data_IF_828187391311
#
_entry.id   IF_828187391311
#
_cell.length_a   1.000
_cell.length_b   1.000
_cell.length_c   1.000
_cell.angle_alpha   90.00
_cell.angle_beta   90.00
_cell.angle_gamma   90.00
#
_symmetry.space_group_name_H-M   'P 1'
#
loop_
_entity.id
_entity.type
_entity.pdbx_description
1 polymer ?
#
# COMPACT_ATOMS: atom_id res chain seq x y z
N UNK A 1 -29.17 -4.46 -39.77
CA UNK A 1 -27.92 -5.22 -39.23
C UNK A 1 -26.89 -4.41 -38.69
N UNK A 2 -26.84 -4.09 -37.75
CA UNK A 2 -25.77 -3.50 -36.91
C UNK A 2 -24.58 -3.85 -37.06
N UNK A 3 -23.37 -3.25 -37.30
CA UNK A 3 -22.25 -3.99 -37.64
C UNK A 3 -21.48 -3.19 -36.23
N UNK A 4 -21.29 -4.26 -35.24
CA UNK A 4 -20.89 -4.25 -33.78
C UNK A 4 -19.02 -3.73 -34.32
N UNK A 5 -18.68 -2.63 -34.24
CA UNK A 5 -16.98 -2.44 -34.38
C UNK A 5 -16.41 -3.42 -33.00
N UNK A 6 -15.82 -4.31 -33.48
CA UNK A 6 -14.87 -4.76 -32.83
C UNK A 6 -14.14 -3.74 -32.51
N UNK A 7 -14.01 -3.42 -30.57
CA UNK A 7 -13.25 -2.74 -29.97
C UNK A 7 -11.87 -3.23 -30.16
N UNK A 8 -10.83 -2.49 -30.81
CA UNK A 8 -9.31 -3.28 -31.24
C UNK A 8 -8.53 -3.46 -29.87
N UNK A 9 -7.70 -4.50 -29.39
CA UNK A 9 -6.95 -4.64 -27.97
C UNK A 9 -5.52 -3.84 -28.31
N UNK A 10 -5.52 -3.07 -27.77
CA UNK A 10 -4.07 -2.14 -27.60
C UNK A 10 -3.17 -3.05 -26.75
N UNK A 11 -1.75 -2.83 -27.23
CA UNK A 11 -0.72 -2.83 -26.38
C UNK A 11 -0.26 -1.88 -25.83
N UNK A 12 -0.11 -1.88 -24.28
CA UNK A 12 0.75 -1.00 -23.75
C UNK A 12 1.74 -1.42 -23.10
N UNK A 13 3.04 -1.09 -22.97
CA UNK A 13 4.02 -1.26 -21.84
C UNK A 13 3.94 -0.40 -20.63
N UNK A 14 3.99 -1.34 -19.58
CA UNK A 14 3.38 -0.84 -18.18
C UNK A 14 4.34 -0.16 -17.72
N UNK A 15 5.00 1.08 -17.87
CA UNK A 15 5.64 1.87 -16.70
C UNK A 15 5.38 3.74 -17.08
N UNK A 16 6.21 4.27 -16.14
CA UNK A 16 5.37 5.70 -15.65
C UNK A 16 4.38 5.58 -14.98
N UNK A 17 3.41 7.08 -16.42
CA UNK A 17 2.23 7.13 -15.47
C UNK A 17 1.20 6.37 -16.22
N UNK A 18 1.09 4.78 -16.63
CA UNK A 18 0.48 4.42 -17.19
C UNK A 18 -0.59 4.07 -16.18
N UNK A 19 -1.75 3.76 -16.66
CA UNK A 19 -3.07 3.94 -15.47
C UNK A 19 -4.02 2.46 -16.77
N UNK A 20 -4.39 1.54 -16.06
CA UNK A 20 -4.81 0.19 -16.46
C UNK A 20 -6.42 0.62 -16.03
N UNK A 21 -7.22 -0.49 -16.86
CA UNK A 21 -8.47 -0.62 -15.93
C UNK A 21 -9.10 -1.14 -14.79
N UNK A 22 -9.81 0.08 -14.26
CA UNK A 22 -10.81 0.14 -13.38
C UNK A 22 -11.19 0.64 -12.57
N UNK A 23 -12.44 0.04 -11.91
CA UNK A 23 -13.12 0.63 -10.93
C UNK A 23 -12.74 2.32 -10.24
N UNK A 24 -12.83 3.26 -10.46
CA UNK A 24 -11.89 4.39 -9.16
C UNK A 24 -13.25 4.90 -8.57
N UNK A 25 -12.92 5.23 -6.74
CA UNK A 25 -13.97 6.12 -6.41
C UNK A 25 -13.36 6.82 -5.63
N UNK A 26 -13.59 7.90 -5.61
CA UNK A 26 -13.40 9.53 -4.75
C UNK A 26 -14.37 8.75 -3.20
N UNK A 27 -13.60 8.53 -2.33
CA UNK A 27 -13.94 8.50 -0.88
C UNK A 27 -13.35 9.07 -0.22
N UNK A 28 -14.73 9.56 0.97
CA UNK A 28 -14.24 9.97 2.58
C UNK A 28 -14.03 9.43 3.69
N UNK A 29 -13.58 9.02 4.30
CA UNK A 29 -13.32 8.00 5.46
C UNK A 29 -13.55 9.04 6.91
N UNK A 30 -14.36 8.44 7.34
CA UNK A 30 -14.37 9.59 8.27
C UNK A 30 -14.41 8.89 10.05
N UNK A 31 -13.39 9.39 10.69
CA UNK A 31 -12.66 9.41 11.86
C UNK A 31 -13.44 8.94 13.33
N UNK A 32 -13.17 8.20 14.34
CA UNK A 32 -14.02 8.19 15.27
C UNK A 32 -13.92 9.49 16.32
N UNK A 33 -12.55 10.23 15.96
CA UNK A 33 -12.63 11.36 16.68
C UNK A 33 -13.67 12.76 15.82
N UNK A 34 -14.07 12.38 14.83
CA UNK A 34 -14.90 13.61 13.80
C UNK A 34 -14.20 14.05 12.29
N UNK A 35 -13.19 13.68 12.30
CA UNK A 35 -12.33 14.40 10.73
C UNK A 35 -12.96 13.53 9.78
N UNK A 36 -12.66 13.90 8.97
CA UNK A 36 -12.64 13.75 7.29
C UNK A 36 -11.65 13.36 6.53
N UNK A 37 -11.33 12.16 6.26
CA UNK A 37 -9.79 12.10 5.22
C UNK A 37 -10.46 12.03 3.89
N UNK A 38 -9.53 12.52 2.90
CA UNK A 38 -9.35 12.48 1.87
C UNK A 38 -9.02 10.93 1.25
N UNK A 39 -9.79 9.89 0.18
CA UNK A 39 -9.20 9.05 -0.41
C UNK A 39 -9.56 8.73 -1.45
N UNK A 40 -9.21 7.34 -2.08
CA UNK A 40 -9.76 6.99 -3.17
C UNK A 40 -9.70 5.25 -2.61
N UNK A 41 -10.61 4.89 -3.67
CA UNK A 41 -10.69 3.40 -3.79
C UNK A 41 -10.58 2.46 -5.19
N UNK A 42 -9.89 2.02 -5.78
CA UNK A 42 -9.64 1.48 -6.96
C UNK A 42 -9.84 -0.63 -6.74
N UNK A 43 -10.66 -0.84 -7.45
CA UNK A 43 -11.17 -1.82 -7.95
C UNK A 43 -10.90 -2.67 -9.10
N UNK A 44 -10.79 -3.96 -9.36
CA UNK A 44 -11.03 -4.55 -10.82
C UNK A 44 -12.31 -3.81 -11.42
N UNK A 45 -12.18 -3.55 -12.78
CA UNK A 45 -13.45 -3.61 -13.42
C UNK A 45 -14.72 -4.30 -13.66
N UNK A 46 -13.95 -5.63 -13.84
CA UNK A 46 -15.48 -6.61 -14.67
C UNK A 46 -15.38 -7.48 -13.43
N UNK A 47 -14.41 -7.76 -12.32
CA UNK A 47 -14.20 -8.94 -11.17
C UNK A 47 -14.30 -8.47 -10.24
N UNK A 48 -14.61 -9.18 -8.94
CA UNK A 48 -14.21 -9.26 -7.67
C UNK A 48 -12.94 -8.98 -7.35
N UNK A 49 -12.13 -8.13 -6.48
CA UNK A 49 -10.97 -8.37 -5.84
C UNK A 49 -10.43 -9.83 -4.89
N UNK A 50 -9.71 -10.28 -4.90
CA UNK A 50 -9.29 -11.22 -4.39
C UNK A 50 -8.39 -10.93 -2.87
N UNK A 51 -7.99 -9.66 -2.88
CA UNK A 51 -7.65 -9.13 -1.54
C UNK A 51 -7.67 -7.82 -2.27
N UNK A 52 -7.04 -6.83 -0.74
CA UNK A 52 -7.39 -5.33 -0.54
C UNK A 52 -5.64 -4.74 0.32
N UNK A 53 -5.26 -4.29 -0.35
CA UNK A 53 -4.03 -3.24 -0.12
C UNK A 53 -4.46 -1.77 0.75
N UNK A 54 -4.82 -1.87 1.52
CA UNK A 54 -4.72 -0.80 2.62
C UNK A 54 -3.59 -0.17 2.88
N UNK A 55 -3.30 1.22 1.88
CA UNK A 55 -1.96 1.88 1.67
C UNK A 55 -2.01 3.08 3.05
N UNK A 56 -0.56 3.05 3.24
CA UNK A 56 0.10 4.29 4.38
C UNK A 56 1.20 4.53 4.09
N UNK A 57 1.01 6.47 3.63
CA UNK A 57 2.25 7.46 2.79
C UNK A 57 2.67 7.23 3.87
N UNK A 58 4.21 7.58 3.11
CA UNK A 58 5.03 8.46 3.86
C UNK A 58 5.32 9.88 4.26
N UNK A 59 6.40 10.38 5.27
CA UNK A 59 5.94 11.03 6.20
C UNK A 59 5.29 12.50 5.45
N UNK A 60 4.36 12.99 5.60
CA UNK A 60 3.41 13.82 5.59
C UNK A 60 4.11 15.56 5.59
N UNK A 61 4.99 15.71 6.27
CA UNK A 61 5.56 16.88 6.67
C UNK A 61 7.09 16.88 5.89
N UNK A 62 7.45 15.57 4.98
CA UNK A 62 8.03 15.87 4.42
C UNK A 62 7.88 15.29 2.51
N UNK A 63 6.23 15.96 2.34
CA UNK A 63 5.71 15.55 1.10
C UNK A 63 5.17 14.14 0.63
N UNK A 64 5.38 12.98 2.04
CA UNK A 64 4.38 12.29 1.84
C UNK A 64 2.71 12.27 1.92
N UNK A 65 2.35 12.05 0.68
CA UNK A 65 0.27 11.67 0.65
C UNK A 65 0.44 10.44 -0.12
N UNK A 66 -1.36 10.18 -0.38
CA UNK A 66 -1.67 9.02 -0.81
C UNK A 66 -1.09 8.87 -2.04
N UNK A 67 -1.34 9.74 -3.17
CA UNK A 67 -0.15 9.92 -4.44
C UNK A 67 1.36 9.86 -4.30
N UNK A 68 1.81 9.29 -3.47
CA UNK A 68 2.95 8.88 -3.38
C UNK A 68 3.63 8.61 -4.27
N UNK A 69 4.40 8.19 -5.18
CA UNK A 69 4.71 7.06 -6.50
C UNK A 69 4.27 5.61 -6.58
N UNK A 70 4.84 5.17 -5.54
CA UNK A 70 4.51 3.29 -5.18
C UNK A 70 3.06 3.45 -4.91
N UNK A 71 2.46 4.06 -4.27
CA UNK A 71 1.12 3.64 -3.77
C UNK A 71 0.04 4.38 -5.05
N UNK A 72 0.52 5.44 -5.65
CA UNK A 72 -0.37 5.75 -7.24
C UNK A 72 0.01 4.66 -8.03
N UNK A 73 0.91 4.37 -8.15
CA UNK A 73 1.46 2.99 -9.61
C UNK A 73 0.35 1.83 -9.12
N UNK A 74 0.92 1.58 -7.47
CA UNK A 74 -0.27 0.23 -7.16
C UNK A 74 -1.79 0.69 -7.44
N UNK A 75 -2.16 1.39 -6.99
CA UNK A 75 -3.52 1.73 -7.32
C UNK A 75 -4.07 1.59 -9.04
N UNK A 76 -2.92 2.15 -9.92
CA UNK A 76 -2.92 2.50 -11.33
C UNK A 76 -2.97 0.87 -12.34
N UNK A 77 -2.46 0.33 -11.52
CA UNK A 77 -1.77 -1.07 -12.19
C UNK A 77 -2.71 -2.83 -11.88
N UNK A 78 -2.50 -2.19 -10.16
CA UNK A 78 -2.71 -3.77 -9.54
C UNK A 78 -4.58 -4.18 -9.49
N UNK A 79 -5.37 -3.74 -9.66
CA UNK A 79 -6.49 -3.81 -9.50
C UNK A 79 -6.67 -4.61 -11.23
N UNK A 80 -6.08 -3.94 -12.12
CA UNK A 80 -5.64 -4.47 -13.13
C UNK A 80 -4.68 -6.29 -13.39
N UNK A 81 -3.69 -6.22 -13.01
CA UNK A 81 -2.65 -7.34 -13.23
C UNK A 81 -3.12 -7.94 -12.34
N UNK A 82 -3.52 -7.70 -11.15
CA UNK A 82 -2.97 -8.66 -9.92
C UNK A 82 -4.78 -8.80 -8.70
N UNK A 83 -5.73 -8.74 -9.45
CA UNK A 83 -7.30 -8.78 -8.81
C UNK A 83 -7.39 -8.20 -7.82
N UNK A 84 -6.27 -7.08 -7.22
CA UNK A 84 -6.77 -6.45 -5.94
C UNK A 84 -7.07 -5.43 -5.91
N UNK A 85 -7.87 -5.18 -4.76
CA UNK A 85 -8.45 -3.62 -4.35
C UNK A 85 -7.23 -3.09 -4.15
N UNK A 86 -7.16 -1.86 -3.91
CA UNK A 86 -6.29 -0.70 -3.70
C UNK A 86 -6.90 0.36 -3.06
N UNK A 87 -7.13 0.73 -1.80
CA UNK A 87 -7.56 1.65 -0.62
C UNK A 87 -6.01 2.54 -0.48
N UNK A 88 -6.32 4.08 -1.36
CA UNK A 88 -5.27 4.97 -0.66
C UNK A 88 -5.55 6.07 0.13
N UNK A 89 -5.47 6.74 0.98
CA UNK A 89 -5.50 8.29 1.60
C UNK A 89 -4.90 8.85 1.99
N UNK A 90 -5.08 9.87 2.36
CA UNK A 90 -4.26 10.84 3.16
C UNK A 90 -4.61 10.97 4.58
N UNK A 91 -3.63 10.63 5.60
CA UNK A 91 -3.98 10.91 6.88
C UNK A 91 -3.90 12.13 7.09
N UNK A 92 -4.27 12.45 8.38
CA UNK A 92 -4.77 13.34 9.35
C UNK A 92 -4.05 15.27 8.65
N UNK A 93 -4.43 15.95 8.40
CA UNK A 93 -3.95 17.24 7.87
C UNK A 93 -2.95 17.38 7.05
N UNK A 94 -3.09 15.95 6.35
CA UNK A 94 -1.92 15.53 4.83
C UNK A 94 -3.09 16.34 3.60
N UNK A 95 -2.01 17.21 2.53
CA UNK A 95 -2.29 17.86 1.58
C UNK A 95 -1.96 17.22 0.50
N UNK A 96 -3.11 16.80 -0.59
CA UNK A 96 -2.44 16.30 -2.10
C UNK A 96 -3.66 17.12 -3.07
N UNK A 97 -3.31 16.57 -4.38
CA UNK A 97 -3.92 17.10 -5.36
C UNK A 97 -5.51 17.40 -5.45
N UNK A 98 -5.84 15.62 -4.70
CA UNK A 98 -7.33 15.41 -4.17
C UNK A 98 -7.34 15.95 -3.45
N UNK A 99 -7.31 16.58 -2.14
CA UNK A 99 -7.72 17.20 -1.22
C UNK A 99 -6.60 17.66 -0.35
N UNK A 100 -7.36 17.74 1.17
CA UNK A 100 -6.84 18.09 2.36
C UNK A 100 -7.67 17.12 3.03
N UNK A 101 -7.30 16.28 4.11
CA UNK A 101 -7.97 15.55 5.33
C UNK A 101 -7.89 16.53 5.89
N UNK A 102 -8.86 16.63 7.08
CA UNK A 102 -8.98 17.85 8.14
C UNK A 102 -8.27 16.82 9.15
N UNK A 103 -8.20 18.02 10.34
CA UNK A 103 -7.37 18.01 11.20
C UNK A 103 -5.59 17.86 10.92
N UNK A 104 -4.19 17.64 11.26
CA UNK A 104 -2.87 18.32 11.79
C UNK A 104 -2.33 16.99 12.34
N UNK A 105 -1.14 16.93 11.40
CA UNK A 105 -0.27 15.71 11.66
C UNK A 105 -0.05 15.41 13.45
N UNK A 106 -0.40 14.12 13.61
CA UNK A 106 -0.23 13.71 15.45
C UNK A 106 1.21 12.63 15.58
N UNK A 107 2.02 13.30 14.60
CA UNK A 107 3.34 12.22 14.95
C UNK A 107 3.23 10.81 15.04
N UNK A 108 2.31 9.71 14.38
CA UNK A 108 2.08 8.81 14.21
C UNK A 108 1.32 8.12 15.12
N UNK A 109 0.77 8.87 16.27
CA UNK A 109 -0.23 8.59 17.80
C UNK A 109 -1.73 9.16 17.40
N UNK A 110 -2.12 10.11 17.26
CA UNK A 110 -3.32 10.52 16.40
C UNK A 110 -3.72 9.58 15.09
N UNK A 111 -2.86 9.32 14.55
CA UNK A 111 -3.10 7.94 13.00
C UNK A 111 -3.81 7.30 13.45
N UNK A 112 -3.82 6.72 14.18
CA UNK A 112 -4.31 5.33 15.10
C UNK A 112 -5.79 5.36 14.36
N UNK A 113 -6.51 6.87 14.66
CA UNK A 113 -8.14 7.10 14.05
C UNK A 113 -7.99 7.00 12.64
N UNK A 114 -7.17 7.71 11.64
CA UNK A 114 -7.10 7.61 10.77
C UNK A 114 -7.03 5.31 9.95
N UNK A 115 -5.93 5.25 10.50
CA UNK A 115 -6.11 3.52 10.40
C UNK A 115 -7.63 2.96 10.84
N UNK A 116 -8.07 3.25 11.62
CA UNK A 116 -9.10 2.47 12.37
C UNK A 116 -10.51 2.91 10.98
N UNK A 117 -10.37 4.52 10.80
CA UNK A 117 -11.62 4.31 10.03
C UNK A 117 -11.40 3.72 8.39
N UNK A 118 -10.05 3.76 7.66
CA UNK A 118 -9.80 2.83 6.48
C UNK A 118 -10.09 1.49 6.62
N UNK A 119 -9.95 0.77 8.07
CA UNK A 119 -10.42 -0.35 8.29
C UNK A 119 -11.53 -0.48 8.43
N UNK A 120 -12.22 0.70 9.14
CA UNK A 120 -13.75 0.47 9.08
C UNK A 120 -14.24 0.15 7.77
N UNK A 121 -13.98 1.30 6.65
CA UNK A 121 -14.44 1.30 5.51
C UNK A 121 -14.52 0.37 4.67
N UNK A 122 -13.49 -0.84 5.14
CA UNK A 122 -13.13 -1.96 4.33
C UNK A 122 -14.03 -3.34 4.92
N UNK A 123 -14.09 -3.34 6.27
CA UNK A 123 -15.11 -4.09 6.52
C UNK A 123 -16.70 -3.57 5.65
N UNK A 124 -17.04 -2.53 5.97
CA UNK A 124 -18.63 -1.89 5.36
C UNK A 124 -18.85 -2.19 3.83
N UNK A 125 -17.79 -2.17 3.31
CA UNK A 125 -17.56 -2.72 1.89
C UNK A 125 -17.17 -3.88 1.48
N UNK A 126 -17.29 -4.36 2.50
CA UNK A 126 -17.17 -6.14 2.50
C UNK A 126 -16.09 -6.67 1.13
N UNK A 127 -14.93 -5.75 1.75
CA UNK A 127 -13.44 -6.01 0.80
C UNK A 127 -12.95 -6.85 1.42
N UNK A 128 -12.54 -8.40 0.73
CA UNK A 128 -11.73 -9.66 0.96
C UNK A 128 -10.72 -9.41 1.49
N UNK A 129 -9.60 -10.02 2.00
CA UNK A 129 -8.50 -10.24 3.00
C UNK A 129 -7.63 -8.61 3.04
N UNK A 130 -8.16 -7.94 3.90
CA UNK A 130 -6.80 -7.36 4.20
C UNK A 130 -5.39 -6.87 4.14
N UNK A 131 -4.86 -6.58 3.47
CA UNK A 131 -3.40 -6.27 4.13
C UNK A 131 -3.12 -4.98 4.18
N UNK A 132 -1.97 -4.58 5.28
CA UNK A 132 -1.52 -3.06 5.26
C UNK A 132 -0.46 -3.02 4.59
N UNK A 133 -0.36 -2.16 3.69
CA UNK A 133 0.80 -1.63 2.79
C UNK A 133 1.33 -0.17 3.30
N UNK A 134 1.89 0.09 4.04
CA UNK A 134 2.71 0.95 4.86
C UNK A 134 4.17 1.23 3.92
N UNK A 135 4.56 2.32 3.40
CA UNK A 135 5.62 3.08 2.97
C UNK A 135 6.37 4.14 4.39
N UNK A 136 7.23 4.34 4.73
CA UNK A 136 8.42 4.80 5.71
C UNK A 136 7.43 5.02 6.51
N UNK A 137 7.04 6.64 6.83
CA UNK A 137 6.46 6.78 8.12
C UNK A 137 4.68 5.81 8.48
N UNK A 138 4.16 5.09 7.15
CA UNK A 138 3.29 4.62 7.09
C UNK A 138 3.75 3.17 7.73
N UNK A 139 4.83 2.87 7.49
CA UNK A 139 5.25 1.42 7.83
C UNK A 139 5.01 1.15 9.84
N UNK A 140 5.38 2.40 10.46
CA UNK A 140 5.22 2.68 11.95
C UNK A 140 4.12 2.49 12.09
N UNK A 141 3.01 3.35 11.10
CA UNK A 141 1.46 3.11 11.64
C UNK A 141 1.04 1.57 11.40
N UNK A 142 1.53 0.91 10.42
CA UNK A 142 1.35 -0.37 10.20
C UNK A 142 1.64 -1.29 11.46
N UNK A 143 2.97 -1.31 11.72
CA UNK A 143 3.12 -2.06 13.46
C UNK A 143 2.56 -1.29 14.14
N UNK A 144 2.07 -0.62 14.73
CA UNK A 144 1.57 0.06 15.93
C UNK A 144 0.02 -0.35 15.73
N UNK A 145 -0.26 0.07 14.89
CA UNK A 145 -2.07 -0.12 14.99
C UNK A 145 -2.43 -1.43 14.24
N UNK A 146 -1.71 -1.82 12.96
CA UNK A 146 -2.28 -2.98 12.25
C UNK A 146 -3.11 -4.13 13.21
N UNK A 147 -2.44 -4.61 14.07
CA UNK A 147 -2.86 -6.01 14.79
C UNK A 147 -4.61 -5.43 15.75
N UNK A 148 -4.47 -4.14 15.90
CA UNK A 148 -5.80 -3.82 16.06
C UNK A 148 -6.94 -4.43 15.11
N UNK A 149 -7.01 -5.26 14.06
CA UNK A 149 -7.76 -5.00 13.20
C UNK A 149 -7.45 -6.40 11.96
N UNK A 150 -8.64 -7.03 11.43
CA UNK A 150 -8.86 -7.88 11.15
C UNK A 150 -7.88 -7.60 9.56
N UNK A 151 -6.56 -7.68 9.78
CA UNK A 151 -6.26 -8.06 8.77
C UNK A 151 -5.07 -9.47 8.68
N UNK A 152 -4.71 -10.15 7.07
CA UNK A 152 -3.79 -11.06 7.20
C UNK A 152 -2.62 -10.86 6.69
N UNK A 153 -1.85 -9.35 7.33
CA UNK A 153 -0.56 -9.19 7.20
C UNK A 153 -0.17 -7.70 7.01
N UNK A 154 1.55 -7.27 6.83
CA UNK A 154 1.49 -6.42 6.35
C UNK A 154 2.74 -6.46 5.75
N UNK A 155 2.67 -5.31 5.21
CA UNK A 155 3.99 -5.23 3.73
C UNK A 155 4.63 -4.03 4.08
N UNK A 156 5.94 -3.71 5.19
CA UNK A 156 6.48 -2.42 5.36
C UNK A 156 7.58 -2.55 4.31
N UNK A 157 6.94 -1.04 3.88
CA UNK A 157 8.67 -0.68 2.21
C UNK A 157 9.43 0.59 2.86
N UNK A 158 10.83 0.32 2.99
CA UNK A 158 11.94 0.97 3.92
C UNK A 158 11.28 1.75 5.17
N UNK A 159 11.42 0.35 6.22
CA UNK A 159 10.49 0.91 7.47
C UNK A 159 11.63 1.30 8.42
N UNK A 160 11.63 2.71 8.82
CA UNK A 160 12.51 3.45 9.77
C UNK A 160 12.98 2.85 11.03
N UNK A 161 11.24 2.83 11.46
CA UNK A 161 11.22 2.29 13.06
C UNK A 161 11.34 3.43 14.02
N UNK A 162 11.53 4.51 13.79
CA UNK A 162 11.24 5.41 14.42
C UNK A 162 10.68 5.77 15.81
N UNK A 163 9.22 5.64 15.43
CA UNK A 163 7.89 5.92 16.03
C UNK A 163 7.51 4.33 16.65
N UNK A 164 8.18 3.31 16.07
CA UNK A 164 7.24 1.73 16.57
C UNK A 164 8.36 1.38 17.35
N UNK A 165 7.88 1.60 18.75
CA UNK A 165 8.89 0.50 19.60
C UNK A 165 9.32 -0.83 19.51
N UNK A 166 10.43 -1.62 19.73
CA UNK A 166 10.35 -2.91 20.11
C UNK A 166 9.24 -3.37 20.24
N UNK A 167 8.92 -3.01 21.44
CA UNK A 167 7.41 -3.63 22.17
C UNK A 167 6.31 -4.20 21.36
N UNK A 168 6.14 -2.76 19.89
CA UNK A 168 4.82 -2.92 19.22
C UNK A 168 5.19 -3.80 17.99
N UNK A 169 6.89 -3.96 18.00
CA UNK A 169 6.89 -5.03 16.49
C UNK A 169 6.46 -6.33 17.05
N UNK A 170 7.49 -6.35 18.54
CA UNK A 170 7.55 -8.39 19.27
C UNK A 170 5.76 -8.84 19.36
N UNK A 171 4.66 -7.60 19.57
CA UNK A 171 3.98 -7.96 19.69
C UNK A 171 3.09 -9.32 18.27
N UNK A 172 3.71 -8.95 16.52
CA UNK A 172 3.82 -9.67 15.57
C UNK A 172 4.30 -11.19 15.67
N UNK A 173 5.18 -11.02 16.56
CA UNK A 173 5.95 -12.48 16.65
C UNK A 173 4.97 -13.97 17.30
N UNK A 174 3.57 -13.28 18.22
CA UNK A 174 2.63 -14.15 18.35
C UNK A 174 1.13 -14.06 17.97
N UNK A 175 1.06 -13.14 17.07
CA UNK A 175 -0.33 -12.38 15.83
C UNK A 175 -0.93 -13.81 15.02
N UNK A 176 -0.15 -14.45 14.43
CA UNK A 176 -0.36 -15.51 13.42
C UNK A 176 -0.37 -14.23 12.54
N UNK A 177 -0.22 -13.68 12.73
CA UNK A 177 0.14 -12.86 11.44
C UNK A 177 0.85 -12.35 10.39
N UNK A 178 1.27 -12.51 8.96
CA UNK A 178 2.43 -11.85 8.41
C UNK A 178 2.83 -10.62 8.25
N UNK A 179 3.66 -10.67 8.82
CA UNK A 179 5.01 -9.13 8.35
C UNK A 179 6.25 -9.56 7.32
N UNK A 180 6.18 -8.58 6.63
CA UNK A 180 6.82 -8.58 5.15
C UNK A 180 7.78 -7.35 5.40
N UNK A 181 8.76 -7.55 5.36
CA UNK A 181 9.76 -5.87 5.29
C UNK A 181 10.79 -5.88 4.21
N UNK A 182 10.44 -4.95 2.99
CA UNK A 182 11.23 -4.83 1.59
C UNK A 182 11.78 -3.79 2.37
N UNK A 183 13.67 -4.05 2.47
CA UNK A 183 14.68 -3.16 2.94
C UNK A 183 15.35 -2.92 1.91
N UNK A 184 15.66 -1.62 1.44
CA UNK A 184 16.43 -1.48 0.37
C UNK A 184 18.01 -1.19 1.22
N UNK A 185 19.27 -1.70 0.27
CA UNK A 185 20.82 -1.77 0.42
C UNK A 185 21.09 -0.70 0.67
N UNK A 186 20.56 0.11 0.31
CA UNK A 186 21.15 1.65 0.57
C UNK A 186 20.00 2.77 1.05
N UNK A 187 19.59 2.06 2.28
CA UNK A 187 18.37 3.16 3.06
C UNK A 187 19.48 3.92 3.73
N UNK A 188 18.70 4.89 3.97
CA UNK A 188 19.08 6.23 4.87
C UNK A 188 18.76 5.86 6.57
N UNK A 189 17.88 5.16 6.77
CA UNK A 189 17.20 4.54 7.92
C UNK A 189 17.70 3.69 9.06
N UNK A 190 17.25 2.52 7.95
CA UNK A 190 17.59 1.18 8.08
C UNK A 190 17.92 0.28 7.41
N UNK A 191 19.37 -0.22 7.23
CA UNK A 191 19.55 -1.42 6.40
C UNK A 191 19.71 -2.56 6.42
N UNK A 192 19.80 -3.27 5.52
CA UNK A 192 19.45 -5.00 5.36
C UNK A 192 20.16 -5.76 6.90
N UNK A 193 21.26 -5.20 7.48
CA UNK A 193 21.96 -5.77 8.54
C UNK A 193 21.09 -5.45 9.93
N UNK A 194 21.29 -4.15 10.07
CA UNK A 194 20.05 -3.56 11.31
C UNK A 194 19.19 -3.46 11.24
N UNK A 195 18.25 -3.64 10.06
CA UNK A 195 16.75 -4.38 10.13
C UNK A 195 16.82 -6.27 10.69
N UNK A 196 17.52 -6.74 9.85
CA UNK A 196 17.94 -8.36 10.73
C UNK A 196 18.25 -8.17 12.39
N UNK A 197 18.88 -7.19 13.16
CA UNK A 197 18.30 -6.77 14.14
C UNK A 197 17.41 -6.52 15.18
N UNK A 198 16.83 -5.59 13.92
CA UNK A 198 15.69 -5.28 14.80
C UNK A 198 14.41 -6.14 14.87
N UNK A 199 14.38 -6.50 13.68
CA UNK A 199 13.41 -7.86 12.99
C UNK A 199 13.50 -8.78 13.92
N UNK A 200 14.75 -9.07 14.71
CA UNK A 200 15.12 -10.38 15.73
C UNK A 200 13.93 -11.03 16.35
N UNK A 201 13.53 -9.25 17.21
CA UNK A 201 12.13 -9.59 18.26
C UNK A 201 10.60 -10.52 17.12
N UNK A 202 10.58 -10.72 15.80
CA UNK A 202 9.75 -10.96 14.93
C UNK A 202 10.10 -12.21 14.12
N UNK A 203 10.67 -13.70 14.73
CA UNK A 203 11.34 -14.75 14.48
C UNK A 203 10.88 -14.58 12.95
N UNK A 204 9.45 -14.71 12.72
CA UNK A 204 8.90 -15.42 11.78
C UNK A 204 8.40 -14.37 10.41
N UNK A 205 9.21 -12.72 11.05
CA UNK A 205 8.79 -11.91 9.95
C UNK A 205 9.89 -12.21 8.69
N UNK A 206 9.65 -12.04 7.21
CA UNK A 206 9.97 -12.10 6.27
C UNK A 206 10.65 -10.75 5.94
N UNK A 207 12.49 -10.81 5.90
CA UNK A 207 13.00 -9.94 5.48
C UNK A 207 13.53 -9.63 4.02
N UNK A 208 13.39 -9.08 3.17
CA UNK A 208 13.72 -8.89 2.01
C UNK A 208 14.58 -7.76 1.37
N UNK A 209 15.99 -8.07 1.19
CA UNK A 209 16.83 -7.08 0.89
C UNK A 209 16.14 -7.19 -0.67
N UNK A 210 16.75 -5.49 -1.09
CA UNK A 210 16.32 -5.49 -2.34
C UNK A 210 18.14 -4.43 -3.04
N UNK A 211 18.44 -5.70 -3.50
CA UNK A 211 20.19 -4.60 -4.15
C UNK A 211 19.54 -3.28 -4.83
N UNK A 212 20.60 -2.75 -4.58
CA UNK A 212 20.57 -0.92 -5.49
C UNK A 212 19.27 -0.08 -4.86
N UNK A 213 18.49 -0.80 -4.08
CA UNK A 213 16.86 -0.08 -3.18
C UNK A 213 18.04 1.16 -2.75
N UNK A 214 16.78 2.06 -2.81
CA UNK A 214 17.00 3.74 -1.65
C UNK A 214 15.60 3.82 -1.16
N UNK A 215 15.67 4.26 -0.37
CA UNK A 215 14.47 4.78 0.74
C UNK A 215 12.94 5.07 -0.27
N UNK A 216 13.37 5.94 -1.25
CA UNK A 216 12.21 6.11 -2.12
C UNK A 216 11.66 5.66 -3.70
N UNK A 217 12.65 4.46 -3.34
CA UNK A 217 12.08 3.75 -4.63
C UNK A 217 11.96 3.98 -6.00
N UNK A 218 13.35 4.82 -6.31
CA UNK A 218 12.67 5.78 -7.07
C UNK A 218 13.45 5.28 -8.27
N UNK A 219 12.82 5.10 -9.73
CA UNK A 219 12.48 4.68 -11.24
C UNK A 219 11.57 3.29 -11.27
N UNK A 220 11.54 3.18 -12.86
CA UNK A 220 10.11 2.22 -12.83
C UNK A 220 10.82 0.51 -12.23
N UNK A 221 12.13 0.43 -12.08
CA UNK A 221 12.76 -0.48 -12.21
C UNK A 221 12.63 -0.97 -10.30
N UNK A 222 12.66 -0.05 -9.93
CA UNK A 222 12.35 -0.22 -8.25
C UNK A 222 11.07 0.10 -7.82
N UNK A 223 10.21 0.76 -8.55
CA UNK A 223 8.76 0.27 -8.44
C UNK A 223 8.16 -1.07 -8.54
N UNK A 224 8.70 -1.24 -10.13
CA UNK A 224 7.92 -2.56 -10.28
C UNK A 224 8.71 -3.72 -9.62
N UNK A 225 9.69 -3.69 -9.18
CA UNK A 225 10.49 -4.70 -7.81
C UNK A 225 9.39 -4.78 -6.57
N UNK A 226 8.96 -3.46 -6.11
CA UNK A 226 8.04 -3.23 -4.81
C UNK A 226 6.72 -3.95 -5.17
N UNK A 227 6.21 -3.56 -6.88
CA UNK A 227 4.72 -4.22 -7.17
C UNK A 227 4.56 -6.05 -6.70
N UNK A 228 5.94 -6.24 -7.60
CA UNK A 228 5.88 -7.96 -7.88
C UNK A 228 6.26 -8.42 -6.36
N UNK A 229 6.67 -7.92 -5.31
CA UNK A 229 7.05 -8.24 -4.08
C UNK A 229 5.66 -8.26 -2.82
N UNK A 230 4.87 -7.30 -3.73
CA UNK A 230 3.40 -6.93 -3.09
C UNK A 230 2.71 -8.71 -3.36
N UNK A 231 2.59 -8.65 -4.87
CA UNK A 231 2.07 -9.25 -5.73
C UNK A 231 2.24 -10.46 -5.23
N UNK A 232 3.65 -10.76 -4.82
CA UNK A 232 3.78 -12.33 -4.78
C UNK A 232 3.67 -13.18 -3.41
N UNK A 233 3.46 -11.86 -2.06
CA UNK A 233 2.84 -12.43 -0.98
C UNK A 233 1.39 -12.45 -0.79
N UNK A 234 0.69 -11.24 -1.56
CA UNK A 234 -0.48 -10.99 -1.21
C UNK A 234 -1.44 -11.98 -2.50
N UNK A 235 -1.36 -11.97 -4.18
CA UNK A 235 -1.51 -12.88 -4.82
C UNK A 235 -0.96 -13.65 -5.78
N UNK A 236 0.02 -14.81 -5.15
CA UNK A 236 0.92 -15.22 -5.53
C UNK A 236 0.86 -15.80 -6.99
N UNK A 237 -0.57 -16.15 -7.37
CA UNK A 237 -0.79 -16.45 -8.99
C UNK A 237 -0.75 -15.60 -9.98
N UNK A 238 -1.00 -14.08 -9.20
CA UNK A 238 -0.70 -13.44 -10.14
C UNK A 238 0.76 -12.70 -10.67
N UNK A 239 1.50 -13.08 -9.77
CA UNK A 239 3.54 -13.03 -9.81
C UNK A 239 4.30 -14.04 -10.65
N UNK A 240 4.80 -13.51 -11.56
CA UNK A 240 5.72 -12.32 -11.67
C UNK A 240 4.39 -11.26 -12.51
N UNK A 241 4.30 -10.07 -12.07
CA UNK A 241 3.62 -9.06 -13.27
C UNK A 241 4.51 -8.99 -14.67
N UNK A 242 3.20 -8.83 -15.19
CA UNK A 242 3.57 -8.07 -16.92
C UNK A 242 4.78 -7.36 -17.20
N UNK A 243 5.24 -7.05 -18.54
CA UNK A 243 5.94 -6.12 -18.94
C UNK A 243 4.65 -5.17 -19.69
N UNK A 244 3.47 -5.85 -19.96
CA UNK A 244 3.05 -4.98 -20.97
C UNK A 244 1.53 -5.89 -20.78
N UNK A 245 0.60 -4.67 -20.95
CA UNK A 245 -0.66 -5.06 -20.90
C UNK A 245 -1.37 -5.13 -22.63
N UNK A 246 -2.26 -5.95 -22.44
CA UNK A 246 -2.61 -6.49 -23.94
C UNK A 246 -4.80 -5.93 -23.17
N UNK A 247 -5.23 -4.98 -23.93
CA UNK A 247 -6.84 -5.53 -23.23
C UNK A 247 -7.76 -4.44 -24.42
N UNK A 248 -8.45 -3.92 -23.95
CA UNK A 248 -9.72 -2.32 -24.21
C UNK A 248 -8.77 -1.48 -24.03
N UNK A 249 -8.51 0.08 -24.84
CA UNK A 249 -8.46 0.93 -24.25
C UNK A 249 -8.91 1.50 -23.08
N UNK A 250 -8.43 2.50 -22.32
CA UNK A 250 -8.49 2.57 -20.75
C UNK A 250 -9.67 3.67 -20.56
#
# INVERSE_FOLDING_TARGET
MSAGGAVGEETVEIRGGVELPALREHIELRTDDGLILVGELAVPADRRPVATLVTLHPLPTHGGFMDSHILRKAAARLPELADLAVLRFNTRGTTSPRGTSEGSFGDGVAERADVAAAMAFVAERGLPHPWLVGWSFGTELAVKYGLEHPIDGAILLSPPLHRASDIELARWAHSGKRLIALIPEHDDYLRPDEARERFAVVPDAILIAVDGGKHLWVGENQTRRVLDEIVAVVNPAASPLPMEWTGPPA
#
